data_IF_787974833436
#
_entry.id   IF_787974833436
#
_cell.length_a   1.000
_cell.length_b   1.000
_cell.length_c   1.000
_cell.angle_alpha   90.00
_cell.angle_beta   90.00
_cell.angle_gamma   90.00
#
_symmetry.space_group_name_H-M   'P 1'
#
loop_
_entity.id
_entity.type
_entity.pdbx_description
1 polymer ?
#
# COMPACT_ATOMS: atom_id res chain seq x y z
N UNK A 1 15.69 -19.14 3.50
CA UNK A 1 16.53 -20.08 2.44
C UNK A 1 16.87 -19.24 1.59
N UNK A 2 18.46 -19.28 1.14
CA UNK A 2 19.36 -18.41 0.07
C UNK A 2 18.95 -18.40 -0.76
N UNK A 3 19.15 -17.39 -1.49
CA UNK A 3 18.55 -17.03 -3.30
C UNK A 3 19.18 -17.69 -3.71
N UNK A 4 20.11 -18.73 -4.04
CA UNK A 4 21.17 -19.96 -4.79
C UNK A 4 20.51 -20.54 -4.81
N UNK A 5 19.80 -21.24 -3.37
CA UNK A 5 18.80 -22.41 -3.26
C UNK A 5 17.67 -22.77 -4.35
N UNK A 6 17.03 -21.35 -4.44
CA UNK A 6 15.88 -20.99 -4.75
C UNK A 6 16.16 -21.12 -6.30
N UNK A 7 17.15 -20.29 -6.77
CA UNK A 7 17.36 -20.72 -8.60
C UNK A 7 17.92 -21.58 -8.66
N UNK A 8 18.51 -22.45 -8.16
CA UNK A 8 19.07 -24.09 -8.45
C UNK A 8 17.55 -24.55 -8.46
N UNK A 9 16.40 -24.06 -7.62
CA UNK A 9 15.26 -24.89 -7.84
C UNK A 9 14.10 -24.30 -9.03
N UNK A 10 14.68 -23.78 -9.81
CA UNK A 10 14.12 -23.05 -10.84
C UNK A 10 13.00 -22.00 -10.28
N UNK A 11 13.24 -21.24 -8.77
CA UNK A 11 11.80 -20.87 -8.45
C UNK A 11 10.44 -21.41 -7.97
N UNK A 12 10.79 -22.68 -7.95
CA UNK A 12 8.92 -24.15 -8.24
C UNK A 12 8.83 -23.90 -9.57
N UNK A 13 9.09 -23.37 -10.50
CA UNK A 13 8.77 -23.11 -12.34
C UNK A 13 8.91 -24.67 -12.42
N UNK A 14 7.88 -25.33 -13.72
CA UNK A 14 8.30 -26.64 -14.52
C UNK A 14 8.16 -26.11 -15.83
N UNK A 15 8.17 -26.71 -16.85
CA UNK A 15 7.67 -27.00 -18.18
C UNK A 15 6.38 -27.78 -18.71
N UNK A 16 6.65 -28.91 -17.89
CA UNK A 16 5.52 -29.83 -18.19
C UNK A 16 4.57 -30.11 -16.78
N UNK A 17 4.97 -29.27 -15.70
CA UNK A 17 4.48 -29.73 -14.51
C UNK A 17 4.86 -30.42 -13.78
N UNK A 18 5.93 -31.25 -13.84
CA UNK A 18 7.00 -32.03 -13.36
C UNK A 18 8.26 -31.74 -13.02
N UNK A 19 9.07 -30.74 -14.38
CA UNK A 19 10.26 -30.77 -14.38
C UNK A 19 10.77 -29.30 -15.22
N UNK A 20 11.89 -28.58 -14.56
CA UNK A 20 12.03 -27.85 -15.45
C UNK A 20 12.92 -27.97 -16.34
N UNK A 21 13.05 -27.44 -17.49
CA UNK A 21 13.73 -27.92 -18.80
C UNK A 21 13.90 -26.26 -19.41
N UNK A 22 13.71 -25.18 -18.45
CA UNK A 22 14.40 -24.10 -19.62
C UNK A 22 13.53 -22.89 -19.55
N UNK A 23 14.07 -21.31 -20.07
CA UNK A 23 13.05 -20.52 -20.16
C UNK A 23 13.27 -20.29 -21.41
N UNK A 24 11.74 -19.82 -21.56
CA UNK A 24 10.65 -19.35 -20.99
C UNK A 24 9.81 -20.54 -20.86
N UNK A 25 9.41 -20.33 -19.45
CA UNK A 25 7.76 -20.98 -18.61
C UNK A 25 6.84 -20.46 -19.37
N UNK A 26 5.94 -21.60 -21.16
CA UNK A 26 4.77 -20.86 -20.74
C UNK A 26 3.52 -21.58 -20.49
N UNK A 27 2.62 -20.96 -19.54
CA UNK A 27 1.33 -21.45 -19.33
C UNK A 27 0.22 -21.11 -19.22
N UNK A 28 -0.80 -21.69 -18.24
CA UNK A 28 -1.64 -20.77 -17.46
C UNK A 28 -1.54 -20.13 -16.47
N UNK A 29 -1.98 -18.99 -16.14
CA UNK A 29 -1.40 -18.22 -15.18
C UNK A 29 -1.84 -19.05 -13.12
N UNK A 30 -2.58 -19.88 -13.58
CA UNK A 30 -3.31 -20.32 -12.35
C UNK A 30 -1.76 -21.66 -12.19
N UNK A 31 -1.30 -21.75 -13.08
CA UNK A 31 -0.42 -22.67 -12.94
C UNK A 31 0.90 -22.72 -13.13
N UNK A 32 1.56 -21.06 -13.23
CA UNK A 32 2.83 -20.58 -13.04
C UNK A 32 3.02 -19.64 -12.07
N UNK A 33 2.43 -19.39 -11.14
CA UNK A 33 2.91 -18.55 -9.94
C UNK A 33 1.75 -18.40 -8.79
N UNK A 34 1.45 -19.23 -8.10
CA UNK A 34 0.48 -18.56 -6.50
C UNK A 34 1.70 -17.94 -5.83
N UNK A 35 1.26 -17.19 -5.15
CA UNK A 35 2.36 -16.24 -3.83
C UNK A 35 2.88 -17.16 -2.76
N UNK A 36 2.45 -18.67 -3.38
CA UNK A 36 2.40 -19.99 -2.14
C UNK A 36 0.97 -20.63 -2.52
N UNK A 37 1.67 -22.21 -2.64
CA UNK A 37 0.13 -23.28 -2.16
C UNK A 37 -0.41 -22.46 -0.81
N UNK A 38 -1.67 -22.93 -1.14
CA UNK A 38 -2.49 -23.42 0.53
C UNK A 38 -1.74 -24.46 1.38
N UNK A 39 -2.04 -24.09 2.87
CA UNK A 39 -1.05 -25.39 3.78
C UNK A 39 -2.11 -26.84 2.92
N UNK A 40 -1.02 -27.97 2.51
CA UNK A 40 -1.85 -28.76 2.18
C UNK A 40 -1.25 -29.56 4.17
N UNK A 41 -2.57 -30.55 4.27
CA UNK A 41 -2.71 -31.43 5.12
C UNK A 41 -1.66 -32.33 4.76
N UNK A 42 -0.85 -33.05 5.09
CA UNK A 42 -0.55 -34.51 5.06
C UNK A 42 -1.53 -35.60 5.33
N UNK A 43 -2.85 -35.16 6.55
CA UNK A 43 -3.54 -36.22 6.71
C UNK A 43 -4.92 -35.32 5.60
N UNK A 44 -5.99 -36.58 5.21
CA UNK A 44 -7.09 -35.91 5.15
C UNK A 44 -7.98 -35.61 6.08
N UNK A 45 -7.68 -34.54 6.63
CA UNK A 45 -8.53 -34.41 8.19
C UNK A 45 -9.95 -33.77 7.97
N UNK A 46 -10.29 -33.94 6.60
CA UNK A 46 -11.81 -32.90 6.43
C UNK A 46 -11.55 -31.23 6.25
N UNK A 47 -10.35 -30.74 6.74
CA UNK A 47 -10.25 -29.52 6.31
C UNK A 47 -9.36 -28.98 4.84
N UNK A 48 -10.34 -29.17 4.07
CA UNK A 48 -9.79 -28.24 3.06
C UNK A 48 -8.96 -27.30 2.97
N UNK A 49 -7.61 -27.30 2.31
CA UNK A 49 -6.74 -26.21 2.53
C UNK A 49 -6.60 -25.63 2.78
N UNK A 50 -5.61 -24.76 3.61
CA UNK A 50 -5.86 -22.95 4.41
C UNK A 50 -4.71 -22.27 3.13
N UNK A 51 -5.46 -21.00 2.69
CA UNK A 51 -4.86 -20.45 2.37
C UNK A 51 -3.99 -19.18 3.22
N UNK A 52 -2.94 -18.23 3.09
CA UNK A 52 -2.63 -17.58 3.50
C UNK A 52 -3.41 -16.16 4.03
N UNK A 53 -4.75 -15.76 2.62
CA UNK A 53 -5.81 -15.31 2.72
C UNK A 53 -7.23 -15.78 3.32
N UNK A 54 -7.12 -17.32 4.16
CA UNK A 54 -7.98 -17.69 4.50
C UNK A 54 -8.23 -17.34 5.71
N UNK A 55 -9.97 -16.25 5.26
CA UNK A 55 -10.33 -15.44 6.97
C UNK A 55 -10.55 -16.28 8.28
N UNK A 56 -10.73 -17.60 8.00
CA UNK A 56 -11.35 -18.14 9.32
C UNK A 56 -10.10 -18.75 10.03
N UNK A 57 -8.34 -18.08 9.57
CA UNK A 57 -7.50 -18.05 10.36
C UNK A 57 -6.87 -16.71 10.82
N UNK A 58 -6.55 -16.46 11.95
CA UNK A 58 -5.90 -15.06 12.09
C UNK A 58 -4.85 -15.03 12.17
N UNK A 59 -4.67 -15.37 10.60
CA UNK A 59 -3.07 -15.16 10.08
C UNK A 59 -2.33 -13.25 10.14
N UNK A 60 -0.73 -13.06 10.39
CA UNK A 60 -0.44 -11.62 9.89
C UNK A 60 -1.59 -10.69 9.02
N UNK A 61 -1.94 -9.80 9.78
CA UNK A 61 -2.89 -9.01 8.71
C UNK A 61 -1.78 -7.40 8.39
N UNK A 62 -1.83 -7.69 7.15
CA UNK A 62 -0.98 -7.29 6.28
C UNK A 62 -1.38 -6.22 6.05
N UNK A 63 -1.14 -4.78 5.57
CA UNK A 63 -1.68 -3.97 4.88
C UNK A 63 -0.06 -3.06 4.18
N UNK A 64 -0.62 -3.00 2.40
CA UNK A 64 0.35 -2.89 1.51
C UNK A 64 -0.12 -1.42 1.11
N UNK A 65 0.83 -0.53 1.33
CA UNK A 65 0.50 0.95 0.78
C UNK A 65 1.14 0.89 -0.59
N UNK A 66 0.72 1.31 -1.56
CA UNK A 66 1.16 1.77 -2.91
C UNK A 66 1.62 3.16 -3.49
N UNK A 67 1.78 3.15 -4.00
CA UNK A 67 1.96 4.66 -4.58
C UNK A 67 3.03 4.39 -6.05
N UNK A 68 3.28 5.97 -6.69
CA UNK A 68 4.34 5.63 -7.78
C UNK A 68 5.14 7.31 -8.08
N UNK A 69 5.84 7.33 -8.15
CA UNK A 69 7.10 8.63 -7.84
C UNK A 69 7.75 8.74 -9.34
N UNK A 70 7.53 9.75 -9.82
CA UNK A 70 8.25 9.92 -11.51
C UNK A 70 9.94 9.55 -11.07
N UNK A 71 10.36 8.83 -12.78
CA UNK A 71 11.38 8.47 -12.60
C UNK A 71 12.50 9.13 -12.61
N UNK A 72 12.06 10.68 -13.21
CA UNK A 72 13.05 11.81 -12.77
C UNK A 72 13.38 12.35 -11.36
N UNK A 73 12.37 11.84 -10.58
CA UNK A 73 12.54 12.49 -8.70
C UNK A 73 12.97 11.11 -8.30
N UNK A 74 13.08 9.40 -8.58
CA UNK A 74 13.41 8.41 -7.87
C UNK A 74 14.65 8.73 -6.80
N UNK A 75 15.82 9.09 -7.34
CA UNK A 75 17.24 9.20 -6.80
C UNK A 75 17.03 10.23 -5.45
N UNK A 76 16.13 11.06 -5.69
CA UNK A 76 16.22 12.41 -4.56
C UNK A 76 15.10 11.77 -3.48
N UNK A 77 13.99 11.52 -3.68
CA UNK A 77 13.09 9.95 -3.01
C UNK A 77 13.67 9.26 -2.35
N UNK A 78 14.70 8.23 -3.11
CA UNK A 78 15.12 7.12 -2.50
C UNK A 78 16.11 7.52 -1.13
N UNK A 79 16.81 9.28 -1.48
CA UNK A 79 17.68 9.56 -0.67
C UNK A 79 17.28 10.21 0.51
N UNK A 80 16.05 10.26 0.56
CA UNK A 80 15.25 10.72 2.23
C UNK A 80 14.48 9.55 2.50
N UNK A 81 14.14 8.61 1.75
CA UNK A 81 13.61 7.55 2.17
C UNK A 81 14.64 6.55 3.21
N UNK A 82 15.76 6.71 2.90
CA UNK A 82 16.85 6.07 3.60
C UNK A 82 17.38 7.31 4.53
N UNK A 83 17.20 8.20 4.76
CA UNK A 83 17.30 9.53 5.76
C UNK A 83 16.24 8.69 6.87
N UNK A 84 14.99 8.77 6.18
CA UNK A 84 13.68 8.62 7.31
C UNK A 84 13.83 7.28 8.00
N UNK A 85 14.29 5.96 6.78
CA UNK A 85 14.13 4.29 7.35
C UNK A 85 15.84 4.22 8.37
N UNK A 86 16.69 4.67 8.34
CA UNK A 86 17.89 5.20 9.53
C UNK A 86 16.90 4.72 10.90
N UNK A 87 16.17 4.93 11.29
CA UNK A 87 15.18 5.22 12.49
C UNK A 87 13.88 3.55 12.53
N UNK A 88 13.97 3.08 11.85
CA UNK A 88 13.61 1.55 11.91
C UNK A 88 13.58 0.45 10.56
N UNK A 89 13.20 -0.85 11.26
CA UNK A 89 13.49 -1.58 10.63
C UNK A 89 12.12 -2.59 10.05
N UNK A 90 11.32 -2.39 10.63
CA UNK A 90 9.93 -3.25 10.11
C UNK A 90 8.91 -3.11 9.44
N UNK A 91 9.04 -2.73 7.87
CA UNK A 91 8.44 -2.55 6.50
C UNK A 91 9.62 -2.99 5.77
N UNK A 92 8.43 -3.92 4.79
CA UNK A 92 9.50 -3.98 3.61
C UNK A 92 8.85 -3.55 2.42
N UNK A 93 9.87 -3.07 1.48
CA UNK A 93 9.56 -1.96 1.03
C UNK A 93 9.85 -2.65 -1.02
N UNK A 94 9.13 -2.92 -1.55
CA UNK A 94 9.49 -3.17 -2.86
C UNK A 94 9.31 -2.00 -3.76
N UNK A 95 9.91 -2.02 -4.66
CA UNK A 95 10.00 -0.90 -5.88
C UNK A 95 10.39 -1.68 -7.63
N UNK A 96 9.57 -1.10 -7.98
CA UNK A 96 9.61 -1.61 -9.64
C UNK A 96 9.20 -0.65 -10.54
N UNK A 97 10.28 -0.46 -11.90
CA UNK A 97 9.87 0.38 -13.13
C UNK A 97 8.64 0.19 -13.81
N UNK A 98 8.22 1.32 -14.13
CA UNK A 98 6.59 1.35 -14.66
C UNK A 98 6.77 2.17 -15.55
N UNK A 99 6.39 1.84 -17.34
CA UNK A 99 6.38 3.26 -17.73
C UNK A 99 4.88 3.61 -18.37
N UNK A 100 5.01 4.71 -18.48
CA UNK A 100 4.07 5.64 -18.76
C UNK A 100 3.10 4.97 -19.99
N UNK A 101 1.72 5.41 -19.91
CA UNK A 101 0.91 4.57 -20.15
C UNK A 101 -0.92 5.81 -20.43
N UNK A 102 -0.79 5.08 -21.88
CA UNK A 102 -1.86 5.81 -22.65
C UNK A 102 -3.39 5.71 -22.06
N UNK A 103 -3.60 4.47 -20.92
CA UNK A 103 -4.89 4.92 -19.88
C UNK A 103 -5.11 5.94 -19.15
N UNK A 104 -6.33 6.28 -19.46
CA UNK A 104 -6.99 7.69 -18.69
C UNK A 104 -6.22 7.86 -17.75
N UNK A 105 -6.30 7.13 -16.45
CA UNK A 105 -5.97 7.16 -15.16
C UNK A 105 -4.95 6.50 -14.84
N UNK A 106 -4.14 5.98 -15.85
CA UNK A 106 -2.53 5.71 -16.17
C UNK A 106 -1.46 6.76 -16.09
N UNK A 107 -0.27 6.11 -15.42
CA UNK A 107 1.01 7.06 -15.08
C UNK A 107 0.90 7.91 -16.14
N UNK A 108 0.71 9.09 -16.17
CA UNK A 108 1.43 9.97 -17.50
C UNK A 108 3.16 10.11 -18.01
N UNK A 109 3.87 9.69 -16.62
CA UNK A 109 5.35 9.43 -17.52
C UNK A 109 6.07 7.81 -16.69
N UNK A 110 7.11 7.93 -17.13
CA UNK A 110 8.03 6.84 -16.62
C UNK A 110 8.21 6.63 -14.92
N UNK A 111 7.82 5.89 -14.27
CA UNK A 111 7.71 6.04 -12.56
C UNK A 111 8.32 4.63 -11.88
N UNK A 112 8.70 4.75 -11.22
CA UNK A 112 8.97 3.72 -9.78
C UNK A 112 7.69 3.41 -9.07
N UNK A 113 7.06 2.29 -9.34
CA UNK A 113 6.02 2.09 -8.58
C UNK A 113 6.87 1.21 -7.13
N UNK A 114 5.85 1.78 -6.01
CA UNK A 114 6.84 1.62 -4.71
C UNK A 114 5.39 1.27 -3.75
N UNK A 115 6.00 0.00 -3.30
CA UNK A 115 4.94 -0.83 -2.66
C UNK A 115 5.68 -1.12 -0.99
N UNK A 116 4.80 -1.14 0.28
CA UNK A 116 5.31 -0.75 1.43
C UNK A 116 4.63 -1.51 2.05
N UNK A 117 4.95 -2.81 2.58
CA UNK A 117 4.27 -4.15 3.47
C UNK A 117 4.51 -3.85 4.75
N UNK A 118 3.63 -3.85 5.67
CA UNK A 118 3.74 -3.12 6.73
C UNK A 118 2.41 -4.17 7.69
N UNK A 119 2.94 -4.25 9.23
CA UNK A 119 1.99 -5.31 9.84
C UNK A 119 0.74 -4.27 10.70
N UNK A 120 -0.74 -4.90 10.69
CA UNK A 120 -1.41 -3.99 11.17
C UNK A 120 -2.48 -5.10 12.23
N UNK A 121 -2.67 -4.31 12.98
CA UNK A 121 -3.50 -5.06 13.98
C UNK A 121 -5.20 -5.06 13.44
N UNK A 122 -5.75 -6.44 13.73
CA UNK A 122 -7.47 -6.68 13.70
C UNK A 122 -8.01 -5.49 14.72
N UNK A 123 -7.40 -4.78 15.64
CA UNK A 123 -8.52 -4.33 16.23
C UNK A 123 -8.47 -2.63 15.72
N UNK A 124 -9.37 -2.11 15.67
CA UNK A 124 -9.91 -0.85 15.39
C UNK A 124 -9.23 0.39 15.86
N UNK A 125 -8.98 1.07 15.34
CA UNK A 125 -8.08 2.24 16.53
C UNK A 125 -6.28 2.11 16.89
N UNK A 126 -5.99 0.67 16.98
CA UNK A 126 -5.07 0.64 17.05
C UNK A 126 -3.80 1.38 16.37
N UNK A 127 -3.06 1.96 16.75
CA UNK A 127 -1.70 2.40 15.92
C UNK A 127 -0.96 1.16 15.26
N UNK A 128 -0.76 1.54 14.39
CA UNK A 128 0.67 0.67 13.46
C UNK A 128 1.89 0.32 13.72
N UNK A 129 2.55 -0.34 14.14
CA UNK A 129 4.26 -0.45 13.89
C UNK A 129 4.93 0.91 13.29
N UNK A 130 5.25 1.59 13.70
CA UNK A 130 6.32 2.66 13.05
C UNK A 130 5.43 3.11 11.83
N UNK A 131 4.27 3.56 12.15
CA UNK A 131 3.04 4.42 11.50
C UNK A 131 3.82 5.83 10.76
N UNK A 132 4.61 6.79 11.77
CA UNK A 132 4.53 7.16 11.81
C UNK A 132 6.16 7.50 10.50
N UNK A 133 6.54 6.37 10.11
CA UNK A 133 7.68 6.37 9.35
C UNK A 133 7.11 6.35 8.03
N UNK A 134 5.68 5.77 7.84
CA UNK A 134 5.29 4.49 6.84
C UNK A 134 4.23 5.95 6.16
N UNK A 135 3.52 7.05 7.34
CA UNK A 135 2.72 8.21 6.92
C UNK A 135 3.30 9.16 6.46
N UNK A 136 4.59 9.09 6.67
CA UNK A 136 5.48 10.34 6.28
C UNK A 136 6.26 10.03 4.88
N UNK A 137 6.72 8.94 4.80
CA UNK A 137 7.32 8.27 3.27
C UNK A 137 5.50 8.45 2.35
N UNK A 138 4.77 8.48 2.48
CA UNK A 138 3.90 8.14 1.82
C UNK A 138 2.86 9.81 1.73
N UNK A 139 3.16 10.56 2.59
CA UNK A 139 2.97 12.22 2.11
C UNK A 139 4.01 12.92 1.63
N UNK A 140 5.52 11.95 2.03
CA UNK A 140 6.89 12.90 0.93
C UNK A 140 6.79 12.52 -0.25
N UNK A 141 5.95 11.24 -0.71
CA UNK A 141 6.01 10.33 -1.99
C UNK A 141 5.29 11.34 -3.25
N UNK A 142 3.39 11.85 -1.98
CA UNK A 142 2.41 12.34 -3.00
C UNK A 142 2.58 13.94 -3.11
N UNK A 143 3.00 14.48 -2.09
CA UNK A 143 2.95 16.00 -1.89
C UNK A 143 4.56 16.56 -2.40
N UNK A 144 5.68 16.47 -1.87
CA UNK A 144 7.06 16.60 -2.39
C UNK A 144 7.28 16.01 -3.59
N UNK A 145 6.93 14.53 -3.96
CA UNK A 145 7.80 14.14 -5.33
C UNK A 145 6.86 14.33 -6.22
N UNK A 146 5.77 14.93 -6.15
CA UNK A 146 4.30 14.71 -7.02
C UNK A 146 4.17 13.04 -6.85
N UNK A 147 4.16 12.13 -6.31
CA UNK A 147 3.54 11.22 -6.74
C UNK A 147 2.01 10.85 -6.43
N UNK A 148 2.00 9.70 -7.06
CA UNK A 148 0.21 9.43 -7.99
C UNK A 148 -0.17 8.20 -6.77
N UNK A 149 -1.44 7.84 -6.29
CA UNK A 149 -1.76 6.95 -5.52
C UNK A 149 -1.85 5.67 -6.06
N UNK A 150 -1.66 4.80 -5.56
CA UNK A 150 -2.25 3.29 -6.52
C UNK A 150 -3.38 3.03 -5.50
N UNK A 151 -4.42 3.05 -6.93
CA UNK A 151 -6.08 2.76 -6.87
C UNK A 151 -6.35 1.60 -5.83
N UNK A 152 -5.85 0.84 -5.62
CA UNK A 152 -6.00 -0.91 -4.90
C UNK A 152 -5.36 -0.84 -3.80
N UNK A 153 -4.46 -0.03 -3.33
CA UNK A 153 -3.60 -0.30 -2.32
C UNK A 153 -3.45 1.02 -1.52
N UNK A 154 -3.49 2.29 -1.80
CA UNK A 154 -3.58 3.59 -0.93
C UNK A 154 -5.04 3.54 -0.15
N UNK A 155 -4.61 4.66 0.68
CA UNK A 155 -5.70 4.74 1.66
C UNK A 155 -6.82 6.38 1.11
N UNK A 156 -7.91 6.25 2.42
CA UNK A 156 -8.40 7.62 1.72
C UNK A 156 -7.80 8.94 1.10
N UNK A 157 -6.94 9.59 2.54
CA UNK A 157 -6.12 10.72 2.53
C UNK A 157 -4.99 10.80 1.42
N UNK A 158 -5.06 9.42 0.45
CA UNK A 158 -3.62 10.13 -0.91
C UNK A 158 -4.90 10.42 -1.95
N UNK A 159 -5.55 10.24 -1.67
CA UNK A 159 -6.95 10.53 -3.00
C UNK A 159 -6.98 11.74 -3.12
N UNK A 160 -7.09 12.74 -1.98
CA UNK A 160 -7.56 14.24 -1.90
C UNK A 160 -6.66 14.87 -2.99
N UNK A 161 -7.57 15.15 -3.75
CA UNK A 161 -6.74 15.87 -5.25
C UNK A 161 -5.97 15.18 -6.18
N UNK A 162 -6.23 13.70 -5.83
CA UNK A 162 -5.00 12.58 -6.97
C UNK A 162 -5.71 12.86 -8.13
N UNK A 163 -6.65 12.86 -8.42
CA UNK A 163 -7.52 12.79 -9.78
C UNK A 163 -6.98 14.00 -10.81
N UNK A 164 -6.56 14.88 -9.82
CA UNK A 164 -5.86 16.28 -11.09
C UNK A 164 -4.64 15.86 -11.72
N UNK A 165 -3.99 14.92 -10.70
CA UNK A 165 -2.84 14.39 -11.12
C UNK A 165 -2.86 13.40 -12.73
N UNK A 166 -3.98 13.44 -13.23
CA UNK A 166 -4.29 12.42 -14.52
C UNK A 166 -4.86 13.62 -15.65
N UNK A 167 -3.56 13.62 -16.64
CA UNK A 167 -4.08 14.69 -17.42
C UNK A 167 -5.50 14.23 -18.40
N UNK A 168 -6.12 12.82 -18.50
CA UNK A 168 -6.86 12.50 -19.33
C UNK A 168 -7.93 12.60 -18.12
N UNK A 169 -8.03 12.74 -17.47
CA UNK A 169 -9.06 12.19 -16.13
C UNK A 169 -10.40 13.01 -16.79
N UNK A 170 -10.44 14.21 -17.25
CA UNK A 170 -11.60 14.91 -18.10
C UNK A 170 -11.99 13.41 -19.21
N UNK A 171 -11.29 12.93 -19.61
CA UNK A 171 -11.91 11.71 -21.26
C UNK A 171 -12.22 10.76 -20.46
N UNK A 172 -12.10 10.69 -18.96
CA UNK A 172 -12.03 9.30 -18.44
C UNK A 172 -14.17 9.64 -17.88
N UNK A 173 -14.06 10.55 -17.25
CA UNK A 173 -15.52 11.26 -16.85
C UNK A 173 -16.35 11.24 -17.95
N UNK A 174 -15.92 11.89 -19.16
CA UNK A 174 -16.83 11.61 -19.98
C UNK A 174 -17.26 10.23 -20.58
N UNK A 175 -16.33 9.48 -21.05
CA UNK A 175 -16.19 7.79 -21.24
C UNK A 175 -17.12 7.27 -20.20
N UNK A 176 -17.06 7.64 -18.64
CA UNK A 176 -18.08 6.94 -17.38
C UNK A 176 -19.37 7.72 -17.54
N UNK A 177 -19.54 8.61 -17.69
CA UNK A 177 -21.16 9.13 -18.09
C UNK A 177 -21.58 8.65 -19.25
N UNK A 178 -20.78 8.65 -20.40
CA UNK A 178 -21.56 7.67 -21.45
C UNK A 178 -21.89 6.04 -21.48
N UNK A 179 -21.06 5.43 -20.92
CA UNK A 179 -21.48 4.11 -20.21
C UNK A 179 -22.66 3.65 -19.52
N UNK A 180 -22.25 4.79 -18.40
CA UNK A 180 -23.07 4.59 -17.21
C UNK A 180 -23.50 5.79 -16.75
N UNK A 181 -24.77 6.46 -17.79
CA UNK A 181 -25.19 7.33 -17.12
C UNK A 181 -26.30 7.78 -16.23
N UNK A 182 -26.67 6.46 -15.79
CA UNK A 182 -27.50 6.43 -14.49
C UNK A 182 -26.55 6.09 -13.20
N UNK A 183 -25.30 5.68 -13.26
CA UNK A 183 -24.45 6.09 -11.97
C UNK A 183 -24.32 4.46 -11.48
N UNK A 184 -24.94 3.18 -12.00
CA UNK A 184 -25.04 2.42 -11.65
C UNK A 184 -23.58 1.62 -10.93
N UNK A 185 -22.35 1.90 -11.57
CA UNK A 185 -21.29 1.44 -11.37
C UNK A 185 -20.90 2.20 -10.22
N UNK A 186 -21.06 3.36 -9.94
CA UNK A 186 -21.15 4.79 -8.90
C UNK A 186 -21.15 4.81 -7.56
N UNK A 187 -20.45 5.13 -6.22
CA UNK A 187 -20.59 4.99 -5.16
C UNK A 187 -20.08 6.44 -4.66
N UNK A 188 -20.69 6.61 -3.80
CA UNK A 188 -19.76 8.04 -3.05
C UNK A 188 -18.18 7.60 -2.81
N UNK A 189 -18.32 6.91 -2.54
CA UNK A 189 -16.04 7.07 -2.28
C UNK A 189 -15.72 7.18 -3.69
N UNK A 190 -16.41 6.60 -4.74
CA UNK A 190 -15.79 6.74 -6.50
C UNK A 190 -16.03 8.24 -7.02
N UNK A 191 -17.27 8.44 -6.42
CA UNK A 191 -17.38 10.13 -7.18
C UNK A 191 -16.54 10.61 -6.07
N UNK A 192 -16.34 10.76 -5.19
CA UNK A 192 -15.02 11.70 -4.26
C UNK A 192 -14.09 11.11 -4.80
N UNK A 193 -13.53 10.31 -5.02
CA UNK A 193 -12.22 10.10 -5.16
C UNK A 193 -11.73 10.48 -6.62
N UNK A 194 -13.07 10.38 -7.64
CA UNK A 194 -12.63 11.12 -8.79
C UNK A 194 -12.95 12.71 -9.30
N UNK A 195 -12.68 12.89 -8.10
CA UNK A 195 -13.62 15.01 -7.71
C UNK A 195 -14.77 14.89 -8.20
N UNK A 196 -15.45 14.50 -8.28
CA UNK A 196 -16.98 14.60 -8.83
C UNK A 196 -17.62 15.54 -7.69
N UNK A 197 -18.05 14.82 -6.35
CA UNK A 197 -18.80 15.24 -5.42
C UNK A 197 -18.05 15.07 -4.10
N UNK A 198 -17.83 15.91 -3.18
CA UNK A 198 -17.27 15.66 -1.61
C UNK A 198 -15.74 15.81 -1.62
N UNK A 199 -15.52 15.29 -0.46
CA UNK A 199 -13.76 14.15 -0.23
C UNK A 199 -13.57 13.42 -0.26
N UNK A 200 -12.74 12.55 -0.39
CA UNK A 200 -12.44 11.10 0.29
C UNK A 200 -12.26 10.94 1.62
N UNK A 201 -11.63 12.41 2.29
CA UNK A 201 -11.12 12.69 3.63
C UNK A 201 -12.50 12.38 4.59
N UNK A 202 -11.90 11.57 5.55
CA UNK A 202 -13.20 11.16 6.61
C UNK A 202 -12.43 12.03 7.98
N UNK A 203 -12.77 12.98 8.78
CA UNK A 203 -12.05 13.25 9.74
C UNK A 203 -12.77 13.16 11.07
N UNK A 204 -12.24 12.70 11.66
CA UNK A 204 -12.68 11.75 12.89
C UNK A 204 -11.80 11.50 13.87
N UNK A 205 -12.25 10.88 15.61
CA UNK A 205 -11.24 10.74 16.76
C UNK A 205 -10.48 9.17 15.40
N UNK A 206 -9.26 9.02 15.59
CA UNK A 206 -8.68 8.68 15.12
C UNK A 206 -8.59 7.89 13.70
N UNK A 207 -8.82 9.21 13.06
CA UNK A 207 -8.93 8.89 11.39
C UNK A 207 -7.52 8.80 10.75
N UNK A 208 -6.45 9.26 11.01
CA UNK A 208 -5.32 9.36 10.79
C UNK A 208 -4.90 7.90 11.21
N UNK A 209 -4.57 7.46 12.13
CA UNK A 209 -4.79 6.12 12.30
C UNK A 209 -5.08 4.90 11.72
N UNK A 210 -5.90 5.06 11.13
CA UNK A 210 -7.06 4.65 10.05
C UNK A 210 -6.37 4.92 8.32
N UNK A 211 -6.10 6.29 8.40
CA UNK A 211 -5.29 6.34 6.88
C UNK A 211 -6.45 7.20 6.32
N UNK A 212 -7.56 7.53 6.92
CA UNK A 212 -8.46 7.94 5.99
C UNK A 212 -8.26 9.73 6.41
N UNK A 213 -8.05 10.40 6.94
CA UNK A 213 -6.76 11.90 6.76
C UNK A 213 -5.64 11.52 7.27
N UNK A 214 -4.95 13.24 7.28
CA UNK A 214 -3.36 13.45 7.45
C UNK A 214 -4.14 14.65 9.01
N UNK A 215 -3.59 13.89 10.52
CA UNK A 215 -3.54 14.23 11.10
C UNK A 215 -3.43 16.15 11.16
N UNK A 216 -4.07 16.80 12.40
CA UNK A 216 -4.08 18.05 12.36
C UNK A 216 -4.30 18.18 14.04
N UNK A 217 -5.02 17.24 14.27
CA UNK A 217 -5.39 17.32 16.17
C UNK A 217 -4.79 16.36 16.73
N UNK A 218 -4.41 16.43 17.87
CA UNK A 218 -3.73 14.60 18.36
C UNK A 218 -4.95 13.79 18.64
N UNK A 219 -6.27 14.38 18.67
CA UNK A 219 -7.83 13.58 18.49
C UNK A 219 -7.64 12.47 17.07
N UNK A 220 -6.78 12.75 16.34
CA UNK A 220 -6.91 11.87 14.84
C UNK A 220 -6.06 10.97 15.37
N UNK A 221 -5.04 11.00 16.29
CA UNK A 221 -3.70 9.83 16.51
C UNK A 221 -3.83 8.93 17.69
N UNK A 222 -4.83 8.79 18.68
CA UNK A 222 -5.27 8.49 19.54
C UNK A 222 -4.79 8.07 20.63
N UNK A 223 -4.51 9.95 21.31
CA UNK A 223 -3.94 10.61 22.41
C UNK A 223 -3.88 9.81 23.71
N UNK A 224 -4.94 9.06 24.11
CA UNK A 224 -4.90 7.87 24.98
C UNK A 224 -4.16 6.86 25.21
N UNK A 225 -3.39 6.24 23.77
CA UNK A 225 -2.29 5.17 23.81
C UNK A 225 -1.04 6.11 23.63
N UNK A 226 -0.89 7.17 23.69
CA UNK A 226 0.46 8.12 23.87
C UNK A 226 0.70 8.42 22.64
N UNK A 227 0.15 8.13 21.44
CA UNK A 227 -0.06 8.99 19.91
C UNK A 227 -0.68 10.28 19.88
N UNK A 228 0.34 11.43 19.16
CA UNK A 228 0.06 12.53 18.99
C UNK A 228 0.44 13.35 17.64
N UNK A 229 -0.27 14.12 17.09
CA UNK A 229 0.22 14.46 15.82
C UNK A 229 1.29 14.89 15.66
N UNK A 230 2.28 14.90 15.05
CA UNK A 230 3.62 15.60 15.16
C UNK A 230 3.90 15.77 13.89
N UNK A 231 5.08 16.86 13.75
CA UNK A 231 5.52 17.13 12.37
C UNK A 231 6.47 15.45 11.98
N UNK A 232 6.75 15.40 10.89
CA UNK A 232 7.65 14.14 10.05
C UNK A 232 9.16 14.36 10.53
N UNK A 233 9.97 13.63 10.25
CA UNK A 233 11.32 13.53 11.21
C UNK A 233 12.04 14.28 9.77
N UNK A 234 11.92 13.83 8.30
CA UNK A 234 12.81 14.26 7.65
C UNK A 234 11.60 15.09 6.81
N UNK A 235 10.94 15.06 6.27
CA UNK A 235 9.72 15.74 5.35
C UNK A 235 9.35 16.65 6.57
N UNK A 236 9.49 17.31 6.68
CA UNK A 236 8.59 18.14 8.47
C UNK A 236 7.23 18.91 7.95
N UNK A 237 6.84 18.67 6.89
CA UNK A 237 5.60 19.37 5.93
C UNK A 237 4.77 18.12 6.63
N UNK A 238 5.02 16.88 6.44
CA UNK A 238 4.31 15.85 6.54
C UNK A 238 3.74 16.03 8.24
N UNK A 239 1.98 15.21 8.55
CA UNK A 239 1.95 14.98 9.68
C UNK A 239 1.60 13.71 10.03
N UNK A 240 2.46 13.22 11.32
CA UNK A 240 2.33 11.56 11.47
C UNK A 240 1.74 11.57 13.10
N UNK A 241 1.62 10.80 13.10
CA UNK A 241 1.07 9.61 14.36
C UNK A 241 2.26 9.23 15.24
N UNK A 242 2.82 9.95 15.86
CA UNK A 242 3.94 9.76 16.66
C UNK A 242 3.80 9.09 17.95
N UNK A 243 4.33 8.19 18.48
CA UNK A 243 4.40 7.63 19.94
C UNK A 243 5.08 8.90 20.75
N UNK A 244 4.85 9.79 21.77
CA UNK A 244 5.46 10.26 22.66
C UNK A 244 5.20 9.84 24.18
N UNK A 245 6.59 8.64 24.43
CA UNK A 245 6.61 7.93 25.61
C UNK A 245 8.28 7.33 25.26
N UNK A 246 8.36 6.54 26.14
CA UNK A 246 10.01 6.28 26.34
C UNK A 246 9.69 4.84 25.15
N UNK A 247 10.99 4.88 24.37
CA UNK A 247 11.14 3.94 23.00
C UNK A 247 10.52 2.08 23.49
N UNK A 248 11.17 1.92 24.75
CA UNK A 248 10.79 0.51 25.22
C UNK A 248 9.26 0.09 25.35
N UNK A 249 8.76 1.10 26.02
CA UNK A 249 7.08 0.99 26.38
C UNK A 249 6.30 0.46 25.00
N UNK A 250 6.54 1.70 23.96
CA UNK A 250 5.95 1.88 22.50
C UNK A 250 5.71 0.48 21.95
N UNK A 251 6.73 -0.52 22.13
CA UNK A 251 6.79 -1.82 21.33
C UNK A 251 5.80 -2.96 22.04
N UNK A 252 5.58 -3.12 23.27
CA UNK A 252 5.18 -4.18 23.94
C UNK A 252 3.51 -4.38 23.57
N UNK A 253 2.38 -3.08 23.08
CA UNK A 253 1.11 -3.07 22.36
C UNK A 253 1.44 -3.31 21.54
N UNK A 254 1.68 -3.28 20.63
CA UNK A 254 1.98 -3.68 19.64
C UNK A 254 1.84 -5.31 18.20
N UNK A 255 2.04 -5.67 19.23
CA UNK A 255 2.35 -7.25 18.99
C UNK A 255 1.59 -7.94 19.51
#
# INVERSE_FOLDING_TARGET
MSAARVESQAYGLTNDGVSFTGYPVVGYQHRIQASGTCLDSADDDGLQSVCYWDSRIRWPFIYNSGFSVPLSRAPAFVADVRSVRSASRACSVLMRYVRASTAYLGKPEDSVAVDIDYYRSYTSGMPRAHANVIDEIEQMALLKYGGVPHWGKSRNFAFDGAIAKYPRASEFLRVKDRYDPEGIFSSEWSNQVLGMKGSPIIVGKGCAIEGLCVCSEDSHCAPEKGYLCRPGKVYTEARVCAFVGDEHDGFVDVL
#
